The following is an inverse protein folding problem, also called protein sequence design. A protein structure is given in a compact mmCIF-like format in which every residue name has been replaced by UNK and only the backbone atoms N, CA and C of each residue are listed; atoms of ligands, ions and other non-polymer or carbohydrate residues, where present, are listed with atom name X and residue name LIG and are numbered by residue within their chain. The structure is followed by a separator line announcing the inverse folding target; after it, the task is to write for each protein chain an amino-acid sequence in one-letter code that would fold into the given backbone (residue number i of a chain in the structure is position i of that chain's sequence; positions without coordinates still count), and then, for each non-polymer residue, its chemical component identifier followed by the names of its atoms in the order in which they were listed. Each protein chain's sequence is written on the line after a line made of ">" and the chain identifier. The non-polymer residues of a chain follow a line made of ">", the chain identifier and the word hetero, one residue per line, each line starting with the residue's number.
data_IF_120860816497
#
_entry.id   IF_120860816497
#
_cell.length_a   1.000
_cell.length_b   1.000
_cell.length_c   1.000
_cell.angle_alpha   90.00
_cell.angle_beta   90.00
_cell.angle_gamma   90.00
#
_symmetry.space_group_name_H-M   'P 1'
#
loop_
_entity.id
_entity.type
_entity.pdbx_description
1 polymer ?
#
# COMPACT_ATOMS: atom_id res chain seq x y z
N UNK A 1 44.49 35.43 -2.43
CA UNK A 1 43.80 35.49 -3.39
C UNK A 1 42.24 35.97 -2.45
N UNK A 2 42.17 37.19 -2.42
CA UNK A 2 40.87 37.85 -1.46
C UNK A 2 39.69 37.36 -2.44
N UNK A 3 38.46 36.15 -2.04
CA UNK A 3 37.75 35.96 -1.94
C UNK A 3 36.50 37.01 -1.77
N UNK A 4 35.61 37.43 -2.83
CA UNK A 4 35.17 38.89 -2.73
C UNK A 4 33.72 38.26 -2.11
N UNK A 5 33.07 39.30 -0.96
CA UNK A 5 32.53 38.68 0.52
C UNK A 5 30.74 38.45 -1.27
N UNK A 6 30.87 38.86 -1.98
CA UNK A 6 29.75 38.67 -3.50
C UNK A 6 29.46 37.07 -3.94
N UNK A 7 31.10 36.66 -4.31
CA UNK A 7 31.67 35.29 -4.61
C UNK A 7 30.87 34.30 -3.36
N UNK A 8 30.77 34.68 -1.99
CA UNK A 8 30.70 33.81 -1.02
C UNK A 8 29.06 33.97 -0.88
N UNK A 9 28.13 34.42 -1.36
CA UNK A 9 27.04 35.21 -1.14
C UNK A 9 26.77 34.19 -2.34
N UNK A 10 27.08 34.63 -3.47
CA UNK A 10 26.54 33.97 -4.78
C UNK A 10 26.90 32.18 -4.66
N UNK A 11 27.50 32.08 -3.83
CA UNK A 11 27.78 30.05 -4.06
C UNK A 11 26.98 29.91 -2.63
N UNK A 12 26.39 31.24 -1.70
CA UNK A 12 25.41 30.11 -0.94
C UNK A 12 23.96 30.18 -1.18
N UNK A 13 23.72 30.85 -2.09
CA UNK A 13 22.31 31.12 -3.30
C UNK A 13 22.10 30.00 -3.92
N UNK A 14 23.38 29.28 -4.62
CA UNK A 14 23.29 28.48 -5.85
C UNK A 14 23.01 26.91 -5.07
N UNK A 15 23.97 27.11 -3.71
CA UNK A 15 23.20 26.19 -2.97
C UNK A 15 22.06 25.21 -2.21
N UNK A 16 21.24 26.23 -2.28
CA UNK A 16 19.64 26.31 -1.82
C UNK A 16 18.91 25.82 -2.81
N UNK A 17 19.16 25.83 -4.21
CA UNK A 17 18.51 25.22 -5.39
C UNK A 17 18.57 23.88 -5.61
N UNK A 18 19.02 23.31 -5.04
CA UNK A 18 19.36 21.55 -4.57
C UNK A 18 18.41 20.93 -3.94
N UNK A 19 17.72 21.70 -3.26
CA UNK A 19 16.82 20.88 -1.92
C UNK A 19 15.39 20.60 -3.04
N UNK A 20 15.22 20.18 -3.13
CA UNK A 20 13.89 19.59 -4.55
C UNK A 20 13.67 18.11 -5.32
N UNK A 21 14.82 17.45 -4.47
CA UNK A 21 13.53 16.08 -4.89
C UNK A 21 13.09 15.26 -3.80
N UNK A 22 11.97 16.18 -3.66
CA UNK A 22 10.88 15.41 -3.02
C UNK A 22 10.13 14.33 -3.93
N UNK A 23 10.72 12.95 -3.51
CA UNK A 23 10.29 11.57 -4.66
C UNK A 23 8.54 12.24 -3.82
N UNK A 24 7.80 12.10 -5.43
CA UNK A 24 6.01 11.56 -5.19
C UNK A 24 5.93 10.72 -3.41
N UNK A 25 5.40 10.81 -2.55
CA UNK A 25 5.32 9.53 -1.77
C UNK A 25 3.77 9.19 -2.38
N UNK A 26 4.03 7.84 -3.05
CA UNK A 26 3.25 6.78 -3.66
C UNK A 26 3.25 6.03 -2.12
N UNK A 27 3.79 6.20 -1.16
CA UNK A 27 4.00 5.37 0.15
C UNK A 27 2.70 5.02 0.64
N UNK A 28 2.60 4.05 0.69
CA UNK A 28 1.36 2.89 0.53
C UNK A 28 1.10 2.71 2.65
N UNK A 29 0.24 2.03 2.73
CA UNK A 29 0.02 1.03 4.18
C UNK A 29 0.30 -0.25 3.29
N UNK A 30 1.04 -1.20 3.67
CA UNK A 30 1.45 -2.37 3.44
C UNK A 30 1.20 -3.28 4.37
N UNK A 31 -0.28 -4.45 4.31
CA UNK A 31 -0.94 -5.13 5.07
C UNK A 31 -0.68 -6.59 4.79
N UNK A 32 0.63 -6.96 5.55
CA UNK A 32 0.83 -8.03 5.60
C UNK A 32 0.46 -9.13 5.85
N UNK A 33 -0.24 -10.24 5.36
CA UNK A 33 -0.77 -11.42 6.84
C UNK A 33 0.01 -12.42 6.13
N UNK A 34 1.44 -13.38 6.75
CA UNK A 34 2.04 -14.27 6.21
C UNK A 34 1.09 -15.30 7.87
N UNK A 35 0.61 -16.27 6.93
CA UNK A 35 0.20 -17.81 7.21
C UNK A 35 1.44 -18.69 7.73
N UNK A 36 1.74 -18.59 9.15
CA UNK A 36 2.41 -19.95 9.63
C UNK A 36 1.74 -21.46 8.92
N UNK A 37 2.90 -22.13 8.93
CA UNK A 37 2.43 -23.33 8.71
C UNK A 37 1.54 -24.14 9.71
N UNK A 38 0.89 -23.76 11.14
CA UNK A 38 -0.11 -23.64 11.75
C UNK A 38 -1.09 -23.08 12.20
N UNK A 39 -1.38 -22.32 10.66
CA UNK A 39 -2.45 -21.34 10.45
C UNK A 39 -2.29 -19.95 10.93
N UNK A 40 -1.54 -19.39 12.01
CA UNK A 40 -1.54 -18.12 12.64
C UNK A 40 -1.10 -17.02 11.73
N UNK A 41 -1.92 -16.55 11.48
CA UNK A 41 -1.39 -14.75 10.91
C UNK A 41 -0.88 -13.64 12.03
N UNK A 42 0.57 -13.78 11.01
CA UNK A 42 1.46 -12.33 11.77
C UNK A 42 0.88 -11.47 10.93
N UNK A 43 0.62 -10.61 11.42
CA UNK A 43 -0.23 -9.40 10.57
C UNK A 43 1.29 -8.12 10.58
N UNK A 44 1.80 -8.54 9.77
CA UNK A 44 2.82 -7.28 9.13
C UNK A 44 2.38 -6.05 8.80
N UNK A 45 2.03 -4.96 9.75
CA UNK A 45 1.35 -3.79 9.09
C UNK A 45 2.99 -2.76 8.80
N UNK A 46 3.09 -2.44 7.29
CA UNK A 46 4.27 -1.81 7.26
C UNK A 46 3.89 -0.59 7.06
N UNK A 47 4.27 0.99 7.29
CA UNK A 47 3.47 1.97 7.37
C UNK A 47 4.01 3.12 6.52
N UNK A 48 4.28 3.41 5.11
CA UNK A 48 5.13 3.86 4.64
C UNK A 48 4.21 5.33 4.73
N UNK A 49 2.75 5.38 5.08
CA UNK A 49 1.98 6.93 4.63
C UNK A 49 1.49 6.68 6.47
N UNK A 50 1.71 7.25 7.15
CA UNK A 50 1.36 7.69 8.83
C UNK A 50 -0.32 8.00 8.62
N UNK A 51 -0.80 9.07 7.61
CA UNK A 51 -2.18 9.45 7.62
C UNK A 51 -2.78 8.25 7.03
N UNK A 52 -2.61 7.53 6.02
CA UNK A 52 -3.66 6.36 5.55
C UNK A 52 -3.76 5.65 6.80
N UNK A 53 -2.70 4.92 7.27
CA UNK A 53 -2.64 4.01 7.99
C UNK A 53 -3.37 4.72 9.44
N UNK A 54 -3.51 5.94 10.03
CA UNK A 54 -4.49 6.36 10.93
C UNK A 54 -6.14 6.02 10.81
N UNK A 55 -6.28 6.22 9.10
CA UNK A 55 -7.49 6.16 8.62
C UNK A 55 -8.23 4.93 8.41
N UNK A 56 -7.66 3.69 8.20
CA UNK A 56 -7.91 2.54 7.92
C UNK A 56 -7.80 1.48 8.99
N UNK A 57 -8.60 0.68 9.32
CA UNK A 57 -8.50 -0.65 10.10
C UNK A 57 -8.67 -1.89 8.92
N UNK A 58 -7.71 -2.63 9.16
CA UNK A 58 -8.19 -4.11 8.58
C UNK A 58 -7.92 -5.01 9.97
N UNK A 59 -9.98 -5.10 9.60
CA UNK A 59 -10.49 -6.12 9.97
C UNK A 59 -10.23 -7.71 9.70
N UNK A 60 -11.30 -8.23 9.85
CA UNK A 60 -11.13 -9.94 9.52
C UNK A 60 -10.81 -10.22 8.14
N UNK A 61 -9.47 -11.35 8.06
CA UNK A 61 -8.67 -12.07 7.50
C UNK A 61 -9.28 -13.55 7.40
N UNK A 62 -9.76 -13.67 5.93
CA UNK A 62 -9.96 -15.26 5.56
C UNK A 62 -9.55 -15.76 4.86
N UNK A 63 -8.68 -16.95 4.95
CA UNK A 63 -7.67 -17.41 3.72
C UNK A 63 -8.43 -18.92 3.57
N UNK A 64 -8.43 -18.88 1.88
CA UNK A 64 -8.77 -20.40 1.74
C UNK A 64 -8.36 -20.43 0.60
N UNK A 65 -8.54 -21.46 -0.13
CA UNK A 65 -8.60 -21.93 -1.72
C UNK A 65 -9.71 -22.37 -2.71
N UNK A 66 -9.72 -22.15 -3.68
CA UNK A 66 -10.31 -22.15 -4.98
C UNK A 66 -10.65 -23.77 -5.37
N UNK A 67 -11.03 -23.97 -6.24
CA UNK A 67 -11.49 -25.20 -6.28
C UNK A 67 -10.32 -26.24 -7.56
N UNK A 68 -9.24 -25.02 -7.84
CA UNK A 68 -8.20 -25.32 -8.56
C UNK A 68 -7.12 -25.05 -7.49
N UNK A 69 -6.86 -25.18 -6.25
CA UNK A 69 -6.06 -25.31 -5.35
C UNK A 69 -5.43 -23.84 -5.34
N UNK A 70 -5.87 -22.85 -5.64
CA UNK A 70 -5.48 -21.32 -5.77
C UNK A 70 -5.25 -20.39 -4.28
N UNK A 71 -4.61 -20.22 -3.66
CA UNK A 71 -5.28 -19.16 -2.55
C UNK A 71 -6.04 -17.89 -3.08
N UNK A 72 -6.87 -18.35 -1.64
CA UNK A 72 -8.02 -16.90 -2.12
C UNK A 72 -7.91 -16.36 -0.79
N UNK A 73 -8.18 -14.98 -0.57
CA UNK A 73 -8.20 -14.14 0.38
C UNK A 73 -9.72 -13.57 0.57
N UNK A 74 -10.01 -13.27 1.61
CA UNK A 74 -10.98 -12.11 1.89
C UNK A 74 -11.07 -11.43 2.85
N UNK A 75 -10.38 -10.34 2.73
CA UNK A 75 -9.69 -9.42 4.29
C UNK A 75 -11.06 -8.32 4.20
N UNK A 76 -11.57 -7.54 5.21
CA UNK A 76 -11.74 -6.32 5.59
C UNK A 76 -11.23 -5.21 6.15
N UNK A 77 -11.73 -4.01 5.22
CA UNK A 77 -10.90 -2.68 5.35
C UNK A 77 -12.19 -2.06 6.30
N UNK A 78 -12.06 -1.12 7.29
CA UNK A 78 -12.93 0.00 7.64
C UNK A 78 -11.92 1.07 7.75
N UNK A 79 -12.90 2.25 7.62
CA UNK A 79 -12.88 3.93 7.04
C UNK A 79 -13.01 4.28 8.85
N UNK A 80 -12.04 4.71 9.22
CA UNK A 80 -12.02 5.26 10.26
C UNK A 80 -12.48 6.75 10.46
N UNK A 81 -13.02 7.37 9.55
CA UNK A 81 -13.13 8.61 8.62
C UNK A 81 -14.41 9.05 8.88
N UNK A 82 -15.20 10.16 9.07
CA UNK A 82 -16.42 10.51 8.58
C UNK A 82 -16.84 10.97 7.32
N UNK A 83 -16.20 10.81 6.47
CA UNK A 83 -15.68 11.45 4.99
C UNK A 83 -15.42 9.73 4.35
N UNK A 84 -15.82 10.11 2.40
CA UNK A 84 -15.02 9.28 1.74
C UNK A 84 -13.33 9.83 1.51
N UNK A 85 -12.74 8.10 1.61
CA UNK A 85 -11.44 7.87 1.44
C UNK A 85 -11.66 6.98 -0.07
N UNK A 86 -10.88 7.88 -1.01
CA UNK A 86 -10.30 7.26 -1.92
C UNK A 86 -8.41 7.00 -2.20
N UNK A 87 -8.81 5.40 -2.51
CA UNK A 87 -7.13 4.72 -2.17
C UNK A 87 -7.39 3.82 -3.55
N UNK A 88 -6.14 3.18 -3.80
CA UNK A 88 -5.93 1.80 -4.41
C UNK A 88 -5.37 0.95 -3.87
N UNK A 89 -5.73 -0.50 -4.31
CA UNK A 89 -5.31 -1.47 -3.36
C UNK A 89 -5.07 -2.65 -4.45
N UNK A 90 -3.89 -3.49 -4.04
CA UNK A 90 -3.08 -4.28 -4.84
C UNK A 90 -2.34 -5.79 -4.01
N UNK A 91 -3.02 -6.39 -4.35
CA UNK A 91 -2.19 -7.97 -3.44
C UNK A 91 -0.89 -8.54 -4.16
N UNK A 92 0.23 -8.36 -3.04
CA UNK A 92 1.39 -8.94 -3.39
C UNK A 92 1.48 -10.12 -3.22
N UNK A 93 1.83 -11.25 -3.85
CA UNK A 93 1.67 -13.15 -3.17
C UNK A 93 2.81 -13.53 -3.26
N UNK A 94 3.53 -14.45 -2.52
CA UNK A 94 4.92 -14.63 -2.39
C UNK A 94 4.70 -16.02 -2.06
N UNK A 95 5.90 -16.65 -2.91
CA UNK A 95 6.16 -18.15 -2.15
C UNK A 95 6.62 -18.60 -1.21
N UNK A 96 7.48 -20.00 -1.19
CA UNK A 96 7.84 -20.21 0.00
C UNK A 96 9.18 -19.77 0.50
N UNK A 97 9.68 -19.55 -0.21
CA UNK A 97 11.16 -18.86 -0.31
C UNK A 97 10.87 -17.70 -0.07
N UNK A 98 9.57 -16.77 0.02
CA UNK A 98 9.97 -15.07 0.04
C UNK A 98 9.78 -14.03 -1.11
N UNK A 99 9.58 -15.17 -2.05
CA UNK A 99 9.72 -13.75 -3.20
C UNK A 99 8.84 -13.70 -3.79
N UNK A 100 8.33 -12.34 -4.43
CA UNK A 100 6.92 -12.05 -4.75
C UNK A 100 6.55 -12.72 -6.30
N UNK A 101 5.84 -13.17 -6.23
CA UNK A 101 5.30 -14.06 -7.15
C UNK A 101 4.67 -13.11 -8.40
N UNK A 102 4.63 -12.75 -9.15
CA UNK A 102 4.43 -12.10 -10.82
C UNK A 102 4.47 -10.08 -10.47
N UNK A 103 5.36 -9.73 -9.62
CA UNK A 103 5.26 -8.32 -9.78
C UNK A 103 4.66 -7.63 -10.15
N UNK A 104 5.02 -7.17 -11.48
CA UNK A 104 4.80 -6.27 -12.41
C UNK A 104 3.31 -6.54 -13.62
N UNK A 105 2.64 -7.83 -12.59
CA UNK A 105 1.18 -8.02 -13.30
C UNK A 105 -0.30 -7.79 -13.06
N UNK A 106 0.13 -7.82 -11.47
CA UNK A 106 -1.02 -7.28 -10.90
C UNK A 106 -1.39 -5.86 -10.85
N UNK A 107 -2.03 -5.67 -11.41
CA UNK A 107 -2.65 -3.96 -11.69
C UNK A 107 -3.27 -3.18 -9.73
N UNK A 108 -2.82 -1.76 -9.65
CA UNK A 108 -3.76 -1.69 -8.69
C UNK A 108 -5.03 -0.95 -8.96
N UNK A 109 -6.21 -1.91 -8.25
CA UNK A 109 -7.14 -1.64 -8.36
C UNK A 109 -7.83 -0.46 -7.24
N UNK A 110 -8.78 0.39 -7.79
CA UNK A 110 -9.56 1.61 -7.06
C UNK A 110 -10.27 1.10 -5.81
N UNK A 111 -10.05 1.95 -4.64
CA UNK A 111 -10.91 1.41 -2.95
C UNK A 111 -11.41 2.78 -2.70
N UNK A 112 -12.82 2.54 -3.41
CA UNK A 112 -13.78 3.81 -2.64
C UNK A 112 -14.10 3.32 -0.95
N UNK A 113 -14.08 4.09 0.18
CA UNK A 113 -14.58 3.73 0.98
C UNK A 113 -15.37 4.77 1.50
N UNK A 114 -16.69 4.97 1.66
CA UNK A 114 -17.65 5.58 2.25
C UNK A 114 -17.06 6.53 3.87
N UNK A 115 -17.45 7.39 4.69
CA UNK A 115 -17.68 7.48 5.99
C UNK A 115 -17.93 6.35 6.55
N UNK A 116 -16.76 5.82 7.58
CA UNK A 116 -16.96 4.36 8.43
C UNK A 116 -17.76 3.28 7.46
N UNK A 117 -17.67 3.23 6.31
CA UNK A 117 -17.74 2.08 5.43
C UNK A 117 -16.54 0.77 5.82
N UNK A 118 -17.31 -0.11 6.17
CA UNK A 118 -16.65 -1.68 6.20
C UNK A 118 -16.75 -2.37 4.63
N UNK A 119 -15.30 -2.64 3.68
CA UNK A 119 -15.63 -3.66 2.63
C UNK A 119 -14.32 -4.37 2.99
N UNK A 120 -15.28 -5.43 2.01
CA UNK A 120 -13.96 -6.81 1.78
C UNK A 120 -13.69 -6.65 0.46
N UNK A 121 -12.12 -6.94 0.94
CA UNK A 121 -11.21 -6.92 -0.20
C UNK A 121 -11.16 -8.25 -0.55
N UNK A 122 -11.31 -8.55 -1.72
CA UNK A 122 -10.78 -10.26 -2.47
C UNK A 122 -9.56 -10.29 -2.98
N UNK A 123 -8.77 -11.15 -3.40
CA UNK A 123 -7.50 -11.48 -3.99
C UNK A 123 -7.35 -12.57 -4.18
N UNK A 124 -7.67 -13.67 -5.45
CA UNK A 124 -6.96 -14.88 -5.53
C UNK A 124 -5.42 -14.76 -5.95
N UNK A 125 -4.36 -16.00 -5.66
CA UNK A 125 -3.35 -16.24 -5.84
C UNK A 125 -3.07 -16.14 -7.71
N UNK A 126 -2.21 -15.64 -8.18
CA UNK A 126 -2.27 -16.23 -9.77
C UNK A 126 -1.56 -17.80 -10.37
N UNK A 127 -0.86 -18.46 -8.97
CA UNK A 127 -0.39 -19.73 -9.28
C UNK A 127 -0.62 -20.29 -7.88
N UNK A 128 -0.52 -21.70 -7.71
CA UNK A 128 -0.66 -22.50 -6.70
C UNK A 128 0.47 -22.54 -6.08
N UNK A 129 2.39 -21.73 -6.01
CA UNK A 129 2.70 -21.58 -5.58
C UNK A 129 2.80 -20.53 -4.27
N UNK A 130 2.12 -19.42 -4.44
CA UNK A 130 1.91 -18.61 -3.60
C UNK A 130 1.28 -19.34 -2.34
N UNK A 131 2.61 -19.41 -1.40
CA UNK A 131 2.20 -19.56 0.27
C UNK A 131 1.57 -18.24 1.41
N UNK A 132 1.96 -16.84 0.88
CA UNK A 132 1.70 -15.95 1.78
C UNK A 132 1.26 -15.00 0.84
N UNK A 133 0.84 -13.02 1.42
CA UNK A 133 0.69 -12.71 0.74
C UNK A 133 0.62 -11.39 1.74
N UNK A 134 0.57 -10.15 0.72
CA UNK A 134 0.34 -9.39 1.52
C UNK A 134 -0.72 -7.75 0.93
N UNK A 135 -1.91 -7.59 1.33
CA UNK A 135 -2.46 -6.19 0.87
C UNK A 135 -1.83 -5.13 0.91
N UNK A 136 -1.08 -4.11 -0.17
CA UNK A 136 -0.88 -3.02 -0.79
C UNK A 136 -1.68 -1.87 -0.64
N UNK A 137 -1.96 -1.20 -0.05
CA UNK A 137 -3.05 -0.39 0.06
C UNK A 137 -1.92 1.09 -0.41
N UNK A 138 -2.48 2.45 -1.17
CA UNK A 138 -2.21 3.54 -1.81
C UNK A 138 -3.50 4.46 -1.18
N UNK A 139 -2.82 6.08 -1.16
CA UNK A 139 -3.44 7.04 -1.79
C UNK A 139 -4.50 6.90 -3.36
N UNK A 140 -5.47 7.38 -3.76
CA UNK A 140 -5.92 7.28 -4.87
C UNK A 140 -5.75 8.16 -5.50
N UNK A 141 -5.88 8.82 -6.52
CA UNK A 141 -6.51 10.14 -6.97
C UNK A 141 -7.80 10.32 -6.93
N UNK A 142 -8.30 11.92 -6.23
CA UNK A 142 -9.10 12.01 -6.23
C UNK A 142 -10.10 12.37 -7.24
N UNK A 143 -10.03 11.77 -7.85
CA UNK A 143 -11.02 12.30 -9.62
C UNK A 143 -12.22 12.91 -9.31
N UNK A 144 -12.62 13.98 -9.64
CA UNK A 144 -13.88 14.41 -9.17
C UNK A 144 -15.92 14.02 -9.51
N UNK A 145 -15.38 12.67 -10.48
CA UNK A 145 -16.36 12.23 -10.78
C UNK A 145 -16.95 11.19 -10.33
N UNK A 146 -15.88 10.66 -9.03
CA UNK A 146 -15.97 8.82 -8.65
C UNK A 146 -16.77 9.19 -7.41
N UNK A 147 -17.17 10.59 -6.77
CA UNK A 147 -17.61 11.09 -6.01
C UNK A 147 -19.02 11.95 -5.92
N UNK A 148 -20.38 10.92 -6.11
CA UNK A 148 -21.22 12.14 -6.27
C UNK A 148 -22.46 12.17 -5.33
#
# INVERSE_FOLDING_TARGET
>A
MKVSRLFLAMAAVVALLFVGCASPNTSGVTVGVAVDEDGNTQEVLQTDNPRLSRQLVVGDVVVGQTKNGLMRVNLTITSKLNKDIVAQSKFAWFDAEGAEIDPDTDAWRPLALHGKETRTIRGVAPNANAVAFKLRVREGEKTRWIIK
#
